data_IF_776882909118
#
_entry.id   IF_776882909118
#
_cell.length_a   1.000
_cell.length_b   1.000
_cell.length_c   1.000
_cell.angle_alpha   90.00
_cell.angle_beta   90.00
_cell.angle_gamma   90.00
#
_symmetry.space_group_name_H-M   'P 1'
#
loop_
_entity.id
_entity.type
_entity.pdbx_description
1 polymer ?
#
# COMPACT_ATOMS: atom_id res chain seq x y z
N UNK A 1 9.42 -28.63 -49.46
CA UNK A 1 10.21 -28.00 -48.54
C UNK A 1 9.32 -27.46 -46.90
N UNK A 2 9.24 -28.57 -46.44
CA UNK A 2 8.63 -28.11 -45.29
C UNK A 2 9.03 -27.15 -43.99
N UNK A 3 8.57 -26.40 -43.71
CA UNK A 3 9.59 -25.14 -42.65
C UNK A 3 9.11 -26.10 -41.27
N UNK A 4 9.52 -26.10 -40.23
CA UNK A 4 9.94 -26.45 -39.09
C UNK A 4 8.52 -25.49 -37.59
N UNK A 5 7.22 -26.10 -37.65
CA UNK A 5 6.92 -25.27 -36.40
C UNK A 5 7.56 -25.53 -34.89
N UNK A 6 8.22 -24.18 -34.44
CA UNK A 6 8.94 -24.62 -33.31
C UNK A 6 7.72 -24.18 -32.31
N UNK A 7 7.22 -25.48 -31.18
CA UNK A 7 7.02 -25.09 -30.31
C UNK A 7 7.14 -24.35 -29.28
N UNK A 8 6.82 -22.98 -28.72
CA UNK A 8 6.90 -22.29 -27.92
C UNK A 8 6.30 -23.19 -26.66
N UNK A 9 7.06 -23.86 -26.02
CA UNK A 9 6.79 -23.71 -24.42
C UNK A 9 6.67 -22.68 -23.63
N UNK A 10 5.76 -22.46 -23.28
CA UNK A 10 5.57 -21.60 -22.58
C UNK A 10 6.09 -21.28 -20.87
N UNK A 11 7.07 -20.49 -20.03
CA UNK A 11 7.23 -20.67 -19.36
C UNK A 11 6.28 -20.52 -17.82
N UNK A 12 5.40 -20.96 -18.21
CA UNK A 12 4.24 -20.96 -17.51
C UNK A 12 4.39 -22.16 -17.03
N UNK A 13 4.89 -23.91 -17.52
CA UNK A 13 4.63 -25.12 -17.26
C UNK A 13 5.55 -25.05 -15.92
N UNK A 14 6.99 -23.87 -16.23
CA UNK A 14 8.18 -24.40 -14.79
C UNK A 14 7.52 -23.95 -13.69
N UNK A 15 6.64 -23.16 -13.32
CA UNK A 15 6.08 -22.64 -12.18
C UNK A 15 5.09 -23.76 -11.31
N UNK A 16 4.09 -24.07 -12.62
CA UNK A 16 3.15 -25.15 -11.65
C UNK A 16 3.75 -26.46 -11.66
N UNK A 17 4.99 -27.02 -11.75
CA UNK A 17 5.76 -28.24 -11.61
C UNK A 17 6.89 -27.95 -10.19
N UNK A 18 6.94 -26.95 -10.14
CA UNK A 18 7.46 -26.76 -8.65
C UNK A 18 6.60 -26.81 -7.55
N UNK A 19 5.15 -26.58 -7.47
CA UNK A 19 4.19 -26.68 -6.23
C UNK A 19 3.75 -28.09 -6.48
N UNK A 20 4.12 -28.78 -7.34
CA UNK A 20 3.38 -30.00 -7.18
C UNK A 20 4.62 -31.17 -6.41
N UNK A 21 5.68 -30.77 -6.07
CA UNK A 21 6.44 -31.59 -5.64
C UNK A 21 7.08 -31.75 -4.05
N UNK A 22 5.74 -31.45 -3.14
CA UNK A 22 5.80 -31.58 -1.81
C UNK A 22 5.43 -32.78 -1.73
N UNK A 23 6.83 -32.98 -1.00
CA UNK A 23 7.05 -34.95 0.00
C UNK A 23 5.63 -35.09 0.72
N UNK A 24 5.28 -35.80 0.24
CA UNK A 24 4.11 -36.57 1.40
C UNK A 24 4.98 -37.51 2.06
N UNK A 25 5.29 -37.25 3.46
CA UNK A 25 5.67 -37.75 4.75
C UNK A 25 4.57 -38.25 4.96
N UNK A 26 4.24 -39.52 4.59
CA UNK A 26 3.18 -40.88 5.88
C UNK A 26 4.06 -41.14 7.08
N UNK A 27 3.48 -39.99 7.73
CA UNK A 27 3.93 -40.65 8.89
C UNK A 27 2.69 -42.01 9.51
N UNK A 28 3.51 -42.87 9.87
CA UNK A 28 2.88 -44.13 10.51
C UNK A 28 2.36 -43.60 11.88
N UNK A 29 0.81 -43.63 12.31
CA UNK A 29 0.12 -43.68 12.87
C UNK A 29 0.64 -44.73 14.20
N UNK A 30 1.24 -44.51 15.36
CA UNK A 30 1.52 -45.08 16.28
C UNK A 30 -0.15 -44.87 16.94
N UNK A 31 -0.65 -46.01 17.91
CA UNK A 31 -1.65 -45.34 18.74
C UNK A 31 -1.16 -45.22 19.91
N UNK A 32 -1.21 -43.67 20.44
CA UNK A 32 -1.33 -43.55 21.71
C UNK A 32 -2.57 -42.79 22.47
N UNK A 33 -2.58 -43.72 23.48
CA UNK A 33 -3.52 -43.58 24.99
C UNK A 33 -3.13 -42.37 25.05
N UNK A 34 -4.30 -41.08 25.49
CA UNK A 34 -4.71 -40.71 26.40
C UNK A 34 -4.38 -38.82 26.33
N UNK A 35 -5.26 -38.44 26.65
CA UNK A 35 -5.45 -36.90 27.15
C UNK A 35 -5.99 -36.17 25.71
N UNK A 36 -7.66 -35.90 26.00
CA UNK A 36 -8.15 -34.82 25.10
C UNK A 36 -7.15 -33.31 25.52
N UNK A 37 -6.51 -33.31 24.07
CA UNK A 37 -5.78 -32.03 24.09
C UNK A 37 -7.03 -31.25 24.00
N UNK A 38 -6.98 -30.24 24.96
CA UNK A 38 -7.91 -29.35 25.24
C UNK A 38 -7.15 -28.46 23.73
N UNK A 39 -7.97 -28.38 22.86
CA UNK A 39 -7.71 -27.39 21.04
C UNK A 39 -8.39 -26.33 22.35
N UNK A 40 -7.23 -25.30 22.67
CA UNK A 40 -7.13 -23.54 22.79
C UNK A 40 -7.06 -23.07 21.53
N UNK A 41 -8.62 -22.79 21.21
CA UNK A 41 -8.81 -21.80 20.36
C UNK A 41 -8.88 -20.57 20.85
N UNK A 42 -7.25 -19.91 20.82
CA UNK A 42 -6.73 -18.74 20.58
C UNK A 42 -8.09 -18.04 19.98
N UNK A 43 -8.66 -16.79 20.05
CA UNK A 43 -9.68 -16.47 19.69
C UNK A 43 -9.11 -15.35 18.52
N UNK A 44 -9.30 -15.41 17.20
CA UNK A 44 -8.61 -14.71 16.08
C UNK A 44 -7.72 -13.49 16.72
N UNK A 45 -6.11 -13.45 16.26
CA UNK A 45 -5.79 -12.27 16.61
C UNK A 45 -6.88 -11.06 16.11
N UNK A 46 -7.15 -9.98 16.94
CA UNK A 46 -8.00 -8.95 16.82
C UNK A 46 -6.75 -8.06 15.78
N UNK A 47 -7.21 -8.51 14.61
CA UNK A 47 -6.20 -7.14 13.59
C UNK A 47 -6.54 -5.70 14.52
N UNK A 48 -5.60 -5.54 14.74
CA UNK A 48 -5.54 -4.26 15.42
C UNK A 48 -5.55 -2.61 14.32
N UNK A 49 -6.84 -2.32 14.73
CA UNK A 49 -7.19 -1.15 13.42
C UNK A 49 -6.12 0.11 14.23
N UNK A 50 -6.06 -0.13 15.45
CA UNK A 50 -5.54 1.20 16.52
C UNK A 50 -4.01 0.56 16.67
N UNK A 51 -3.12 1.75 16.10
CA UNK A 51 -1.87 1.68 16.52
C UNK A 51 -1.65 2.34 17.62
N UNK A 52 -0.61 2.01 18.58
CA UNK A 52 -0.32 3.21 19.32
C UNK A 52 1.03 4.27 19.10
N UNK A 53 1.83 3.90 18.27
CA UNK A 53 2.56 4.92 18.22
C UNK A 53 2.53 5.48 16.50
N UNK A 54 2.48 7.24 16.90
CA UNK A 54 2.62 7.78 15.41
C UNK A 54 3.89 8.54 15.67
N UNK A 55 4.74 8.47 14.70
CA UNK A 55 6.16 9.03 14.74
C UNK A 55 5.75 10.65 13.66
N UNK A 56 4.96 10.53 13.21
CA UNK A 56 4.83 11.46 12.09
C UNK A 56 4.98 13.33 12.88
N UNK A 57 4.38 13.70 14.05
CA UNK A 57 4.24 14.54 14.67
C UNK A 57 5.58 14.83 15.32
N UNK A 58 6.30 14.03 16.12
CA UNK A 58 7.45 14.40 16.87
C UNK A 58 8.71 13.76 16.23
N UNK A 59 8.72 12.64 15.82
CA UNK A 59 9.66 11.73 15.87
C UNK A 59 10.22 11.24 16.66
N UNK A 60 9.46 12.14 18.01
CA UNK A 60 9.83 11.04 19.20
C UNK A 60 8.58 9.58 18.73
N UNK A 61 8.79 8.43 19.87
CA UNK A 61 8.23 7.09 20.19
C UNK A 61 6.98 7.64 20.96
N UNK A 62 6.47 8.94 21.01
CA UNK A 62 5.44 8.92 21.58
C UNK A 62 4.18 8.50 21.30
N UNK A 63 3.46 8.45 22.14
CA UNK A 63 2.27 7.43 21.87
C UNK A 63 0.93 8.60 21.61
N UNK A 64 -0.40 8.62 20.71
CA UNK A 64 -0.97 9.48 20.24
C UNK A 64 -1.70 9.95 21.16
N UNK A 65 -1.77 9.69 22.45
CA UNK A 65 -2.34 10.53 23.23
C UNK A 65 -1.34 11.19 24.31
N UNK A 66 -0.02 11.26 23.58
CA UNK A 66 1.07 12.36 24.36
C UNK A 66 0.98 13.21 23.30
N UNK A 67 0.91 12.85 21.78
CA UNK A 67 1.10 13.88 21.07
C UNK A 67 -0.01 15.19 21.68
N UNK A 68 0.87 16.63 21.13
CA UNK A 68 -0.80 17.39 21.25
C UNK A 68 -1.01 18.21 19.84
N UNK A 69 -1.14 17.12 19.22
CA UNK A 69 -1.67 17.25 17.86
C UNK A 69 -2.66 16.30 17.22
N UNK A 70 -3.82 17.07 16.40
CA UNK A 70 -4.67 15.90 16.05
C UNK A 70 -4.25 14.90 14.65
N UNK A 71 -4.08 13.85 15.30
CA UNK A 71 -3.25 12.66 14.38
C UNK A 71 -4.38 11.29 14.34
N UNK A 72 -5.28 11.29 13.15
CA UNK A 72 -5.11 9.42 12.60
C UNK A 72 -4.33 8.77 12.03
N UNK A 73 -4.56 7.75 12.52
CA UNK A 73 -3.19 6.79 12.00
C UNK A 73 -4.57 5.24 11.37
N UNK A 74 -4.19 5.51 9.92
CA UNK A 74 -5.32 3.94 9.34
C UNK A 74 -3.75 3.06 8.67
N UNK A 75 -3.96 2.17 10.00
CA UNK A 75 -3.41 0.84 9.74
C UNK A 75 -3.34 0.05 8.44
N UNK A 76 -2.16 -0.62 8.14
CA UNK A 76 -2.80 -2.18 7.24
C UNK A 76 -3.67 -2.62 7.26
N UNK A 77 -4.01 -3.24 8.69
CA UNK A 77 -5.76 -3.80 8.63
C UNK A 77 -6.64 -3.37 8.45
N UNK A 78 -6.73 -2.04 8.72
CA UNK A 78 -8.19 -0.99 8.28
C UNK A 78 -8.06 -1.03 6.68
N UNK A 79 -6.90 -0.69 6.04
CA UNK A 79 -6.65 -0.39 4.77
C UNK A 79 -7.16 -2.33 3.90
N UNK A 80 -6.61 -3.54 4.60
CA UNK A 80 -6.85 -4.71 3.86
C UNK A 80 -8.74 -5.03 4.10
N UNK A 81 -9.06 -5.10 5.18
CA UNK A 81 -10.59 -5.20 5.60
C UNK A 81 -11.59 -4.17 5.04
N UNK A 82 -11.17 -2.66 4.48
CA UNK A 82 -12.00 -2.18 4.04
C UNK A 82 -11.51 -1.72 2.28
N UNK A 83 -10.39 -2.63 1.88
CA UNK A 83 -9.69 -2.44 0.76
C UNK A 83 -9.70 -1.12 0.03
N UNK A 84 -8.93 -0.32 1.03
CA UNK A 84 -8.20 1.03 1.13
C UNK A 84 -7.26 0.90 -0.12
N UNK A 85 -7.37 0.31 -1.46
CA UNK A 85 -5.90 0.15 -2.33
C UNK A 85 -5.61 1.09 -2.55
N UNK A 86 -5.34 2.53 -2.37
CA UNK A 86 -4.61 3.74 -2.71
C UNK A 86 -5.41 4.89 -1.83
N UNK A 87 -4.10 6.07 -1.91
CA UNK A 87 -3.86 6.72 -0.54
C UNK A 87 -5.07 7.98 -0.95
N UNK A 88 -5.85 7.82 -2.22
CA UNK A 88 -7.08 8.52 -2.08
C UNK A 88 -8.49 8.08 -1.55
N UNK A 89 -8.64 6.60 -1.20
CA UNK A 89 -9.49 6.08 -0.58
C UNK A 89 -9.02 6.29 1.20
N UNK A 90 -7.93 6.39 1.21
CA UNK A 90 -7.29 6.28 2.57
C UNK A 90 -7.56 7.13 3.27
N UNK A 91 -7.49 8.46 2.29
CA UNK A 91 -7.69 10.05 2.85
C UNK A 91 -9.40 10.08 2.78
N UNK A 92 -10.25 9.62 2.07
CA UNK A 92 -11.48 9.60 1.69
C UNK A 92 -11.85 9.48 3.03
N UNK A 93 -10.94 8.16 3.48
CA UNK A 93 -11.90 7.56 4.34
C UNK A 93 -11.48 8.33 6.12
N UNK A 94 -10.97 8.91 5.87
CA UNK A 94 -10.09 10.21 7.36
C UNK A 94 -11.02 11.04 7.66
N UNK A 95 -11.54 10.96 8.83
CA UNK A 95 -12.08 12.05 9.56
C UNK A 95 -11.48 13.54 9.21
N UNK A 96 -11.71 14.09 8.98
CA UNK A 96 -11.44 15.91 8.84
C UNK A 96 -10.76 15.81 7.61
N UNK A 97 -10.63 15.24 6.50
CA UNK A 97 -9.89 15.46 5.22
C UNK A 97 -11.04 15.26 4.13
N UNK A 98 -11.34 16.07 2.64
CA UNK A 98 -12.03 16.22 2.07
C UNK A 98 -10.93 15.93 0.53
N UNK A 99 -11.33 14.80 -0.05
CA UNK A 99 -10.63 14.44 -1.17
C UNK A 99 -11.83 15.14 -2.45
N UNK A 100 -11.11 16.05 -3.47
CA UNK A 100 -11.73 16.28 -4.23
C UNK A 100 -11.10 16.07 -5.92
N UNK A 101 -11.72 15.27 -6.26
CA UNK A 101 -11.10 14.74 -7.62
C UNK A 101 -11.66 15.58 -8.83
N UNK A 102 -11.34 16.27 -9.19
CA UNK A 102 -11.72 17.13 -10.16
C UNK A 102 -11.46 16.20 -11.71
N UNK A 103 -10.75 15.28 -12.09
CA UNK A 103 -10.50 14.44 -13.12
C UNK A 103 -10.33 13.51 -13.08
N UNK A 104 -9.88 12.47 -13.81
CA UNK A 104 -10.11 10.96 -14.01
C UNK A 104 -8.28 10.82 -13.30
N UNK A 105 -7.45 11.79 -13.20
CA UNK A 105 -5.87 11.54 -12.74
C UNK A 105 -5.37 12.76 -11.49
N UNK A 106 -6.49 13.83 -11.57
CA UNK A 106 -5.96 14.79 -10.62
C UNK A 106 -6.78 14.88 -9.37
N UNK A 107 -6.14 14.64 -8.13
CA UNK A 107 -6.98 15.27 -7.32
C UNK A 107 -6.24 16.01 -5.88
N UNK A 108 -7.12 16.83 -5.41
CA UNK A 108 -6.74 17.63 -4.26
C UNK A 108 -7.26 17.10 -2.96
N UNK A 109 -6.75 17.53 -1.96
CA UNK A 109 -7.05 17.13 -0.68
C UNK A 109 -7.07 18.58 0.15
N UNK A 110 -8.31 18.74 1.46
CA UNK A 110 -8.06 19.65 2.06
C UNK A 110 -8.50 19.23 3.42
N UNK A 111 -7.71 19.63 4.74
CA UNK A 111 -7.95 19.81 5.69
C UNK A 111 -8.06 21.05 6.32
N UNK A 112 -9.13 21.29 7.15
CA UNK A 112 -9.23 22.68 7.88
C UNK A 112 -9.18 24.35 7.08
N UNK A 113 -9.64 23.78 5.87
CA UNK A 113 -10.28 24.50 5.09
C UNK A 113 -9.30 25.32 4.07
N UNK A 114 -7.41 24.78 3.65
CA UNK A 114 -6.35 24.47 3.01
C UNK A 114 -6.09 22.88 2.40
N UNK A 115 -5.67 23.52 1.36
CA UNK A 115 -4.80 21.99 0.55
C UNK A 115 -3.73 21.38 1.13
N UNK A 116 -3.84 20.30 1.64
CA UNK A 116 -2.64 19.21 1.25
C UNK A 116 -1.69 19.13 0.58
N UNK A 117 -0.72 20.10 1.08
CA UNK A 117 0.73 19.65 -0.35
C UNK A 117 1.63 19.07 0.56
N UNK A 118 2.02 18.65 1.80
CA UNK A 118 2.88 17.78 2.44
C UNK A 118 2.27 16.32 2.53
N UNK A 119 2.99 15.53 1.31
CA UNK A 119 3.28 14.70 1.65
C UNK A 119 4.57 13.79 1.07
N UNK A 120 4.22 12.68 2.58
CA UNK A 120 6.21 12.32 3.07
C UNK A 120 5.71 10.65 2.57
N UNK A 121 7.26 9.82 2.78
CA UNK A 121 7.10 8.60 2.47
C UNK A 121 8.48 8.47 3.50
N UNK A 122 7.94 7.56 4.91
CA UNK A 122 9.07 7.45 6.14
C UNK A 122 9.43 9.05 6.33
N UNK A 123 8.52 10.06 6.55
CA UNK A 123 8.82 11.48 7.06
C UNK A 123 10.06 12.22 5.98
N UNK A 124 10.01 11.68 5.08
CA UNK A 124 10.71 12.31 3.34
C UNK A 124 9.82 12.59 2.71
N UNK A 125 9.93 13.96 2.27
CA UNK A 125 8.89 15.13 1.58
C UNK A 125 8.64 14.57 0.20
N UNK A 126 7.41 14.52 -0.61
CA UNK A 126 7.84 13.65 -2.05
C UNK A 126 7.69 15.33 -2.41
N UNK A 127 7.99 15.99 -3.45
CA UNK A 127 7.74 16.70 -4.62
C UNK A 127 6.84 16.93 -5.50
N UNK A 128 5.81 17.56 -5.25
CA UNK A 128 4.82 17.70 -6.04
C UNK A 128 4.91 18.78 -7.20
N UNK A 129 5.09 18.53 -8.43
CA UNK A 129 5.12 19.88 -9.39
C UNK A 129 3.81 20.83 -9.74
N UNK A 130 3.15 20.23 -9.10
CA UNK A 130 1.72 21.05 -9.07
C UNK A 130 1.00 21.08 -7.97
N UNK A 131 1.06 21.06 -6.67
CA UNK A 131 0.44 21.25 -5.95
C UNK A 131 -0.84 20.19 -5.66
N UNK A 132 -0.76 19.25 -6.51
CA UNK A 132 -1.81 17.59 -6.37
C UNK A 132 -0.93 16.93 -6.53
N UNK A 133 -1.52 15.41 -6.40
CA UNK A 133 -1.06 13.91 -6.89
C UNK A 133 -1.84 13.93 -8.00
N UNK A 134 -1.19 13.15 -9.17
CA UNK A 134 -1.53 12.80 -10.29
C UNK A 134 -1.44 11.31 -10.40
N UNK A 135 -2.78 11.06 -10.48
CA UNK A 135 -3.03 9.14 -10.33
C UNK A 135 -3.50 8.91 -8.53
N UNK A 136 -3.35 7.87 -8.71
CA UNK A 136 -2.90 7.53 -7.21
C UNK A 136 -2.06 6.72 -6.71
N UNK A 137 -1.55 7.07 -5.75
CA UNK A 137 -0.37 6.26 -4.97
C UNK A 137 -1.08 4.60 -4.90
N UNK A 138 -0.87 3.57 -4.66
CA UNK A 138 -0.66 2.18 -4.22
C UNK A 138 -0.92 2.23 -2.83
N UNK A 139 -1.27 1.49 -2.34
CA UNK A 139 -1.49 1.32 -0.61
C UNK A 139 -0.47 -0.16 -0.12
N UNK A 140 -0.26 -0.76 -1.25
CA UNK A 140 0.04 -2.46 -1.08
C UNK A 140 1.51 -2.59 -0.41
N UNK A 141 2.42 -1.02 -0.62
CA UNK A 141 3.63 -1.13 0.06
C UNK A 141 3.96 -0.42 1.55
N UNK A 142 2.73 0.54 2.06
CA UNK A 142 2.83 1.03 3.11
C UNK A 142 1.85 -0.08 4.32
N UNK A 143 2.81 0.11 5.63
CA UNK A 143 1.95 -0.68 6.57
C UNK A 143 0.72 0.18 7.40
N UNK A 144 1.32 1.85 7.03
CA UNK A 144 0.28 2.64 7.87
C UNK A 144 0.12 3.77 6.80
N UNK A 145 -1.11 4.82 6.76
CA UNK A 145 -0.84 6.28 6.34
C UNK A 145 -1.00 6.88 8.06
N UNK A 146 -0.27 7.79 8.64
CA UNK A 146 -0.27 8.99 9.33
C UNK A 146 -0.59 10.07 9.06
N UNK A 147 -1.98 10.41 9.72
CA UNK A 147 -2.45 12.07 9.21
C UNK A 147 -2.36 12.83 10.34
N UNK A 148 -1.12 13.81 10.20
CA UNK A 148 -1.14 15.18 10.77
C UNK A 148 -1.77 15.86 10.79
N UNK A 149 -3.28 16.80 11.50
CA UNK A 149 -3.93 17.91 10.93
C UNK A 149 -3.17 19.54 11.98
N UNK A 150 -3.22 20.02 10.75
CA UNK A 150 -2.66 21.28 11.23
C UNK A 150 -1.71 22.21 10.87
N UNK A 151 -1.00 22.79 11.57
CA UNK A 151 0.60 23.20 11.79
C UNK A 151 1.57 22.27 12.14
N UNK A 152 2.60 21.63 11.15
CA UNK A 152 3.71 20.79 11.77
C UNK A 152 4.87 21.33 11.59
N UNK A 153 5.03 22.37 11.72
CA UNK A 153 5.82 23.35 11.35
C UNK A 153 7.35 22.70 11.90
N UNK A 154 7.65 22.17 13.02
CA UNK A 154 8.48 21.52 13.42
C UNK A 154 9.39 19.96 12.46
N UNK A 155 7.85 19.34 11.82
CA UNK A 155 8.44 18.57 10.67
C UNK A 155 8.42 18.96 9.83
N UNK A 156 7.89 19.70 9.03
CA UNK A 156 7.55 20.38 7.63
C UNK A 156 7.73 21.33 6.63
N UNK A 157 8.62 22.41 8.68
CA UNK A 157 9.19 23.47 7.98
C UNK A 157 8.01 24.48 7.57
N UNK A 158 8.18 25.63 7.20
CA UNK A 158 7.23 26.37 6.54
C UNK A 158 5.78 25.87 5.42
N UNK A 159 4.60 25.59 5.92
CA UNK A 159 3.68 25.15 5.30
C UNK A 159 2.46 25.66 6.02
N UNK A 160 1.30 24.88 4.66
CA UNK A 160 0.25 26.14 5.16
C UNK A 160 -0.39 25.11 6.61
N UNK A 161 -1.29 25.36 7.39
CA UNK A 161 -1.71 24.74 8.47
C UNK A 161 -2.68 23.82 8.53
N UNK A 162 -3.01 23.24 7.27
CA UNK A 162 -3.65 22.16 6.26
C UNK A 162 -3.78 20.57 7.40
N UNK A 163 -2.62 19.67 6.65
CA UNK A 163 -2.29 18.21 7.16
C UNK A 163 -1.27 17.92 6.52
N UNK A 164 -0.44 17.33 7.06
CA UNK A 164 0.82 16.21 6.56
C UNK A 164 0.20 14.85 6.66
N UNK A 165 0.36 14.33 5.80
CA UNK A 165 0.08 13.54 5.47
C UNK A 165 1.45 12.45 4.58
N UNK A 166 1.56 11.02 5.83
CA UNK A 166 3.01 10.28 5.88
C UNK A 166 2.59 8.84 5.72
N UNK A 167 3.03 8.24 4.70
CA UNK A 167 2.70 6.91 4.35
C UNK A 167 4.29 6.50 4.85
N UNK A 168 3.92 5.10 5.70
CA UNK A 168 5.32 4.45 6.12
C UNK A 168 5.25 3.36 5.33
N UNK A 169 6.35 3.03 5.37
CA UNK A 169 6.68 1.84 4.47
C UNK A 169 6.68 0.75 5.11
N UNK A 170 6.25 -0.62 4.19
CA UNK A 170 6.54 -1.81 5.11
C UNK A 170 8.08 -2.41 5.63
N UNK A 171 8.23 -2.71 6.72
CA UNK A 171 9.34 -3.13 6.86
C UNK A 171 9.94 -4.73 6.67
N UNK A 172 10.92 -5.31 6.32
CA UNK A 172 11.12 -6.91 6.63
C UNK A 172 10.97 -6.97 8.20
N UNK A 173 10.75 -8.47 8.04
CA UNK A 173 10.40 -9.37 9.31
C UNK A 173 11.16 -10.49 9.70
N UNK A 174 12.03 -10.56 11.05
CA UNK A 174 12.68 -11.66 11.45
C UNK A 174 11.55 -12.58 11.52
N UNK A 175 10.73 -12.84 10.89
CA UNK A 175 9.72 -14.63 11.04
C UNK A 175 9.06 -13.96 9.55
N UNK A 176 9.49 -15.06 9.07
CA UNK A 176 9.13 -15.47 7.35
C UNK A 176 7.47 -15.30 7.23
N UNK A 177 7.03 -14.39 6.79
CA UNK A 177 5.13 -14.29 6.18
C UNK A 177 5.19 -13.93 5.22
N UNK A 178 4.22 -14.44 4.37
CA UNK A 178 3.50 -14.54 3.00
C UNK A 178 2.09 -14.10 2.67
N UNK A 179 1.56 -13.13 2.33
CA UNK A 179 0.39 -13.15 1.90
C UNK A 179 0.31 -12.78 0.18
N UNK A 180 -0.92 -13.43 0.02
CA UNK A 180 -1.15 -13.24 -1.73
C UNK A 180 -2.94 -12.91 -1.54
N UNK A 181 -2.93 -12.09 -2.33
CA UNK A 181 -4.53 -11.78 -2.65
C UNK A 181 -4.80 -11.76 -4.35
N UNK A 182 -6.02 -12.14 -4.68
CA UNK A 182 -6.05 -11.77 -6.10
C UNK A 182 -8.23 -11.20 -6.27
N UNK A 183 -8.25 -10.28 -6.46
CA UNK A 183 -9.35 -9.83 -6.46
C UNK A 183 -10.05 -9.41 -7.74
N UNK A 184 -11.07 -9.41 -7.99
CA UNK A 184 -12.19 -9.33 -9.24
C UNK A 184 -13.38 -8.35 -8.91
N UNK A 185 -13.74 -7.38 -9.50
CA UNK A 185 -14.70 -6.50 -9.08
C UNK A 185 -15.03 -6.26 -10.51
N UNK A 186 -16.04 -5.34 -10.93
CA UNK A 186 -16.65 -4.27 -11.50
C UNK A 186 -15.92 -3.71 -12.29
N UNK A 187 -16.22 -3.51 -13.46
CA UNK A 187 -15.75 -2.83 -14.31
C UNK A 187 -13.86 -3.33 -14.66
N UNK A 188 -14.46 -4.42 -15.42
CA UNK A 188 -13.00 -6.04 -15.62
C UNK A 188 -11.72 -5.42 -14.11
N UNK A 189 -11.99 -4.67 -12.77
CA UNK A 189 -11.14 -4.71 -12.33
C UNK A 189 -10.53 -6.15 -11.84
N UNK A 190 -9.13 -6.32 -11.77
CA UNK A 190 -8.64 -7.22 -11.50
C UNK A 190 -6.98 -6.83 -10.64
N UNK A 191 -6.95 -7.43 -9.35
CA UNK A 191 -5.79 -7.10 -8.45
C UNK A 191 -5.05 -8.54 -8.24
N UNK A 192 -3.83 -8.58 -8.38
CA UNK A 192 -3.16 -9.47 -7.89
C UNK A 192 -1.79 -8.66 -7.61
N UNK A 193 -1.85 -8.99 -5.66
CA UNK A 193 -1.10 -8.64 -4.73
C UNK A 193 0.13 -9.97 -4.08
N UNK A 194 0.87 -9.61 -4.15
CA UNK A 194 2.08 -10.62 -3.30
C UNK A 194 2.95 -10.02 -2.68
N UNK A 195 2.96 -10.34 -1.22
CA UNK A 195 4.06 -9.47 -0.17
C UNK A 195 4.36 -11.01 0.45
N UNK A 196 5.84 -11.16 0.15
CA UNK A 196 6.46 -11.89 0.86
C UNK A 196 7.71 -11.03 1.82
N UNK A 197 8.01 -11.71 2.93
CA UNK A 197 9.13 -11.24 3.95
C UNK A 197 10.07 -12.32 4.87
N UNK A 198 11.10 -12.75 4.68
CA UNK A 198 11.95 -13.42 4.83
C UNK A 198 13.42 -12.91 5.90
N UNK A 199 13.38 -13.71 7.02
CA UNK A 199 14.76 -13.18 7.56
C UNK A 199 15.61 -14.08 6.39
N UNK A 200 17.23 -13.34 6.24
CA UNK A 200 17.96 -14.06 6.10
C UNK A 200 19.08 -14.65 6.85
N UNK A 201 19.18 -14.06 8.47
CA UNK A 201 19.59 -14.79 9.13
C UNK A 201 18.89 -13.66 10.52
N UNK A 202 19.29 -14.06 11.95
CA UNK A 202 18.89 -13.73 13.05
C UNK A 202 19.25 -11.87 12.69
N UNK A 203 20.17 -11.24 12.25
CA UNK A 203 20.43 -10.45 12.11
C UNK A 203 20.18 -9.07 10.52
N UNK A 204 19.26 -9.70 9.82
CA UNK A 204 18.76 -9.42 8.12
C UNK A 204 18.14 -10.29 7.79
N UNK A 205 16.96 -9.07 7.26
CA UNK A 205 15.57 -9.88 6.70
C UNK A 205 15.91 -8.62 5.48
N UNK A 206 14.64 -9.28 4.62
CA UNK A 206 14.28 -8.99 2.99
C UNK A 206 12.67 -9.26 3.09
N UNK A 207 12.35 -7.86 2.29
CA UNK A 207 10.92 -7.98 1.88
C UNK A 207 10.18 -7.73 0.58
N UNK A 208 9.85 -8.26 0.03
CA UNK A 208 9.76 -8.04 -1.04
C UNK A 208 7.67 -7.78 -1.75
N UNK A 209 7.24 -6.94 -2.26
CA UNK A 209 5.88 -6.73 -2.48
C UNK A 209 5.89 -6.49 -4.02
N UNK A 210 4.99 -7.03 -4.39
CA UNK A 210 4.53 -7.02 -5.58
C UNK A 210 3.43 -6.97 -6.02
N UNK A 211 2.43 -5.79 -6.88
CA UNK A 211 1.56 -5.30 -7.03
C UNK A 211 0.81 -5.33 -8.94
N UNK A 212 -0.37 -6.08 -9.20
CA UNK A 212 -0.58 -5.99 -10.66
C UNK A 212 -2.27 -5.95 -10.27
N UNK A 213 -2.35 -4.33 -11.43
CA UNK A 213 -3.64 -4.08 -11.10
C UNK A 213 -4.43 -3.01 -12.12
N UNK A 214 -5.19 -3.88 -12.83
CA UNK A 214 -5.75 -3.67 -14.09
C UNK A 214 -7.44 -2.78 -13.80
N UNK A 215 -8.21 -1.76 -14.09
CA UNK A 215 -9.34 -1.61 -14.17
C UNK A 215 -9.67 -0.79 -14.99
N UNK A 216 -11.14 -0.89 -15.68
CA UNK A 216 -11.90 -0.14 -16.85
C UNK A 216 -12.40 1.01 -15.62
N UNK A 217 -13.77 1.46 -16.06
CA UNK A 217 -14.61 2.49 -15.42
C UNK A 217 -15.73 2.90 -16.34
N UNK A 218 -16.43 3.74 -15.38
CA UNK A 218 -17.73 4.13 -15.82
C UNK A 218 -17.77 5.36 -17.14
N UNK A 219 -16.86 5.50 -17.10
CA UNK A 219 -16.15 6.34 -18.36
C UNK A 219 -15.84 5.58 -19.63
N UNK A 220 -16.43 5.79 -20.83
CA UNK A 220 -16.08 5.17 -21.94
C UNK A 220 -14.53 5.47 -21.91
N UNK A 221 -14.07 4.16 -22.36
CA UNK A 221 -12.41 3.87 -22.77
C UNK A 221 -11.60 4.57 -21.64
N UNK A 222 -11.86 5.12 -20.94
CA UNK A 222 -11.03 5.21 -19.28
C UNK A 222 -10.37 3.42 -18.93
N UNK A 223 -9.25 3.52 -19.11
CA UNK A 223 -8.54 1.89 -18.59
C UNK A 223 -7.78 2.79 -17.71
N UNK A 224 -7.08 1.53 -16.54
CA UNK A 224 -5.67 1.98 -15.64
C UNK A 224 -5.18 0.82 -15.64
N UNK A 225 -3.67 0.72 -15.99
CA UNK A 225 -2.87 -0.46 -15.58
C UNK A 225 -1.90 0.10 -14.52
N UNK A 226 -1.94 -0.44 -13.52
CA UNK A 226 -0.59 -0.40 -12.32
C UNK A 226 0.66 -1.35 -12.38
N UNK A 227 1.47 -0.95 -12.14
CA UNK A 227 2.62 -1.94 -11.40
C UNK A 227 3.45 -1.58 -10.86
N UNK A 228 3.19 -1.70 -9.68
CA UNK A 228 4.22 -2.08 -8.03
C UNK A 228 5.17 -3.21 -8.08
N UNK A 229 6.44 -2.57 -7.63
CA UNK A 229 7.28 -3.27 -6.97
C UNK A 229 7.99 -2.38 -5.98
N UNK A 230 8.22 -3.08 -4.59
CA UNK A 230 8.81 -2.78 -3.41
C UNK A 230 9.66 -3.83 -2.93
N UNK A 231 10.76 -3.15 -2.37
CA UNK A 231 12.06 -4.31 -2.07
C UNK A 231 12.56 -3.64 -0.87
N UNK A 232 12.97 -4.16 0.07
CA UNK A 232 13.44 -4.27 1.44
C UNK A 232 14.37 -4.68 2.05
N UNK A 233 15.54 -4.27 2.71
CA UNK A 233 16.28 -4.90 3.03
C UNK A 233 16.46 -4.01 4.42
N UNK A 234 16.51 -4.79 5.48
CA UNK A 234 17.19 -4.13 7.06
C UNK A 234 17.98 -5.10 7.70
N UNK A 235 19.05 -4.74 8.19
CA UNK A 235 20.80 -5.78 8.48
C UNK A 235 21.09 -4.56 9.45
N UNK A 236 21.33 -5.11 10.38
CA UNK A 236 22.12 -4.94 12.28
C UNK A 236 23.71 -4.42 11.40
N UNK A 237 24.21 -4.05 11.41
CA UNK A 237 25.62 -3.56 10.49
C UNK A 237 26.92 -3.60 12.22
N UNK A 238 26.52 -2.90 13.42
CA UNK A 238 26.80 -3.47 14.70
C UNK A 238 26.04 -3.11 15.67
N UNK A 239 26.02 -3.54 16.74
CA UNK A 239 25.17 -4.05 17.95
C UNK A 239 24.27 -2.39 18.10
N UNK A 240 24.74 -1.44 17.28
CA UNK A 240 24.41 0.41 17.45
C UNK A 240 23.54 0.99 16.24
N UNK A 241 24.25 -0.14 15.43
CA UNK A 241 23.82 0.28 14.07
C UNK A 241 22.88 -0.64 13.21
N UNK A 242 21.75 -0.29 12.59
CA UNK A 242 21.40 -0.39 11.86
C UNK A 242 21.04 0.37 10.44
N UNK A 243 21.40 -0.74 9.16
CA UNK A 243 21.15 -0.41 7.36
C UNK A 243 19.58 -0.70 7.47
N UNK A 244 19.06 0.13 6.50
CA UNK A 244 17.82 0.26 5.98
C UNK A 244 17.69 0.53 4.91
N UNK A 245 17.70 -0.36 3.67
CA UNK A 245 17.35 0.02 2.31
C UNK A 245 16.24 -0.43 1.76
N UNK A 246 15.57 0.87 1.36
CA UNK A 246 13.98 0.47 0.45
C UNK A 246 14.27 1.11 -0.87
N UNK A 247 13.72 0.12 -1.93
CA UNK A 247 13.51 0.38 -3.46
C UNK A 247 12.50 -0.11 -4.16
N UNK A 248 11.72 1.36 -4.54
CA UNK A 248 10.38 1.80 -4.62
C UNK A 248 10.09 2.06 -6.18
N UNK A 249 9.40 1.32 -6.59
CA UNK A 249 8.78 1.12 -8.49
C UNK A 249 7.54 1.49 -8.30
N UNK A 250 6.33 2.43 -8.84
CA UNK A 250 5.44 2.33 -9.10
C UNK A 250 4.84 3.00 -10.61
N UNK A 251 4.63 2.18 -11.62
CA UNK A 251 4.49 2.49 -12.85
C UNK A 251 2.56 2.66 -12.60
N UNK A 252 1.99 3.99 -13.01
CA UNK A 252 0.46 3.78 -13.41
C UNK A 252 0.31 3.97 -14.81
N UNK A 253 -0.29 3.57 -16.31
CA UNK A 253 -0.76 3.86 -17.23
C UNK A 253 -2.25 4.29 -17.52
N UNK A 254 -2.69 5.45 -17.95
CA UNK A 254 -3.97 5.60 -18.22
C UNK A 254 -4.43 5.89 -19.67
N UNK A 255 -5.12 5.07 -20.12
CA UNK A 255 -5.87 5.30 -21.20
C UNK A 255 -7.07 6.07 -21.16
N UNK A 256 -6.98 7.13 -22.21
CA UNK A 256 -8.32 8.24 -22.56
C UNK A 256 -8.34 8.79 -21.18
N UNK A 257 -7.06 9.49 -20.05
CA UNK A 257 -7.75 10.05 -19.00
C UNK A 257 -8.17 11.46 -19.40
N UNK A 258 -9.20 12.05 -19.27
CA UNK A 258 -10.19 13.19 -19.40
C UNK A 258 -9.08 14.08 -18.49
N UNK A 259 -8.60 15.22 -19.08
CA UNK A 259 -7.70 16.39 -18.38
C UNK A 259 -8.79 17.65 -19.07
N UNK A 260 -9.15 18.48 -17.69
CA UNK A 260 -9.71 20.02 -18.16
C UNK A 260 -11.28 19.37 -18.01
N UNK A 261 -12.07 20.79 -17.36
CA UNK A 261 -13.23 20.65 -17.56
C UNK A 261 -14.02 20.61 -18.80
N UNK A 262 -15.30 19.56 -18.93
CA UNK A 262 -15.94 19.87 -19.50
C UNK A 262 -16.32 21.41 -20.15
N UNK A 263 -16.73 21.65 -20.96
CA UNK A 263 -17.71 23.29 -21.13
C UNK A 263 -19.16 22.59 -21.08
N UNK A 264 -19.74 23.72 -20.04
CA UNK A 264 -21.67 23.49 -19.87
C UNK A 264 -21.97 24.85 -20.84
N UNK A 265 -21.53 25.29 -21.24
CA UNK A 265 -22.08 25.87 -22.50
C UNK A 265 -21.11 26.25 -23.66
N UNK A 266 -21.76 26.48 -25.06
CA UNK A 266 -21.24 26.73 -26.09
C UNK A 266 -20.70 28.25 -26.25
N UNK A 267 -19.64 28.26 -26.74
CA UNK A 267 -18.62 29.81 -27.14
C UNK A 267 -20.07 30.83 -27.37
N UNK A 268 -21.23 30.62 -27.50
CA UNK A 268 -22.20 31.65 -27.42
C UNK A 268 -22.83 31.48 -26.90
N UNK A 269 -22.71 31.08 -25.77
CA UNK A 269 -23.48 31.09 -24.23
C UNK A 269 -24.49 30.03 -24.50
N UNK A 270 -25.02 29.34 -25.01
CA UNK A 270 -26.05 27.91 -25.21
C UNK A 270 -25.39 27.05 -24.76
N UNK A 271 -26.12 26.30 -23.71
CA UNK A 271 -26.23 25.12 -23.04
C UNK A 271 -26.16 23.55 -23.91
#
# INVERSE_FOLDING_TARGET
MSSPTILRLSKLSIVTSLILSGNTFAQELKPNNESLEKIAVYGQHHKNYITEDAQSATKLGLSIKETPQSISVVSRALMDDFSLDDINSVLESTPGVTVEQIETDRTYFKARGFEITNFQVDGLGIPQSSGSIQGSLDTSIYDRVEIVRGANGLMTGAGNPSATVNMVLKKPTYITQAHASVSYGSWNNKRLEVDVSTPINDEHAVRAVFTKHKAESYLDRYETDKTIGYLAYEGKLTDDTTLSLNYVNQQKDADSPLWGALPLYYTDGSA
#
